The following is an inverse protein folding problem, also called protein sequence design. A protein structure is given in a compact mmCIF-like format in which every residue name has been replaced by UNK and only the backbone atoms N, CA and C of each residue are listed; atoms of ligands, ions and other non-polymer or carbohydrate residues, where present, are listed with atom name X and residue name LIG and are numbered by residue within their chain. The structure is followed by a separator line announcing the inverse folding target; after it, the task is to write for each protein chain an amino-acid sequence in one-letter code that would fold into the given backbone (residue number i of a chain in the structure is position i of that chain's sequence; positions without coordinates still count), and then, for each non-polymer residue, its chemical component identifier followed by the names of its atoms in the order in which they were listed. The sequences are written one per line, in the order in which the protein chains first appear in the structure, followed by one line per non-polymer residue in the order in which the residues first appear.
data_IF_133907464963
#
_entry.id   IF_133907464963
#
_cell.length_a   1.000
_cell.length_b   1.000
_cell.length_c   1.000
_cell.angle_alpha   90.00
_cell.angle_beta   90.00
_cell.angle_gamma   90.00
#
_symmetry.space_group_name_H-M   'P 1'
#
loop_
_entity.id
_entity.type
_entity.pdbx_description
1 polymer ?
#
# COMPACT_ATOMS: atom_id res chain seq x y z
N UNK A 1 -2.40 -4.93 -11.63
CA UNK A 1 -2.77 -4.58 -10.57
C UNK A 1 -2.60 -3.80 -9.29
N UNK A 2 -3.56 -3.18 -8.72
CA UNK A 2 -2.93 -2.14 -7.89
C UNK A 2 -3.10 -3.20 -6.47
N UNK A 3 -2.22 -2.95 -6.08
CA UNK A 3 -2.43 -3.68 -4.16
C UNK A 3 -2.24 -2.75 -3.35
N UNK A 4 -3.03 -2.70 -2.24
CA UNK A 4 -2.75 -1.90 -1.68
C UNK A 4 -2.60 -2.28 -0.09
N UNK A 5 -1.75 -2.16 0.57
CA UNK A 5 -1.63 -2.51 2.40
C UNK A 5 -1.61 -1.23 3.11
N UNK A 6 -2.75 -1.51 3.92
CA UNK A 6 -3.10 -0.66 4.72
C UNK A 6 -2.91 -1.22 6.36
N UNK A 7 -2.39 -0.28 7.41
CA UNK A 7 -2.22 -0.82 8.80
C UNK A 7 -2.24 0.25 9.46
N UNK A 8 -2.64 0.02 11.22
CA UNK A 8 -2.03 1.53 12.06
C UNK A 8 -0.76 0.67 12.19
N UNK A 9 -0.11 2.09 12.28
CA UNK A 9 1.76 2.00 12.87
C UNK A 9 1.54 1.06 13.97
N UNK A 10 2.94 0.51 13.52
CA UNK A 10 3.33 -0.88 14.21
C UNK A 10 2.84 -2.26 14.18
N UNK A 11 1.68 -2.14 13.25
CA UNK A 11 1.58 -3.59 12.66
C UNK A 11 2.26 -4.13 12.13
N UNK A 12 3.12 -3.89 11.45
CA UNK A 12 4.44 -4.79 10.68
C UNK A 12 4.43 -4.69 9.13
N UNK A 13 3.75 -3.72 9.03
CA UNK A 13 3.28 -3.51 7.33
C UNK A 13 4.79 -3.09 6.26
N UNK A 14 5.09 -2.12 6.91
CA UNK A 14 6.88 -2.07 6.41
C UNK A 14 7.49 -3.07 6.18
N UNK A 15 7.54 -4.25 7.62
CA UNK A 15 8.44 -5.53 7.45
C UNK A 15 7.96 -6.68 6.29
N UNK A 16 6.26 -6.21 6.22
CA UNK A 16 5.80 -7.53 5.03
C UNK A 16 5.98 -6.62 4.06
N UNK A 17 5.73 -5.63 3.71
CA UNK A 17 6.07 -4.90 2.16
C UNK A 17 7.67 -4.83 1.59
N UNK A 18 8.53 -5.27 2.79
CA UNK A 18 9.56 -5.16 2.42
C UNK A 18 10.39 -6.68 1.95
N UNK A 19 9.58 -8.00 2.61
CA UNK A 19 9.52 -9.38 1.95
C UNK A 19 8.69 -9.40 1.19
N UNK A 20 7.60 -8.92 0.65
CA UNK A 20 7.07 -8.63 -0.92
C UNK A 20 7.57 -8.28 -1.99
N UNK A 21 8.47 -7.16 -1.65
CA UNK A 21 9.28 -6.69 -2.46
C UNK A 21 10.71 -7.62 -2.91
N UNK A 22 11.09 -8.15 -2.04
CA UNK A 22 12.47 -8.97 -2.23
C UNK A 22 12.34 -10.26 -2.83
N UNK A 23 10.65 -10.74 -2.75
CA UNK A 23 10.56 -11.85 -3.64
C UNK A 23 10.26 -11.48 -5.08
N UNK A 24 11.49 -11.96 -5.57
CA UNK A 24 11.14 -11.63 -7.21
C UNK A 24 10.53 -12.77 -7.71
N UNK A 25 9.60 -13.05 -7.48
CA UNK A 25 8.60 -14.41 -7.99
C UNK A 25 7.34 -13.58 -8.39
N UNK A 26 7.10 -12.56 -7.30
CA UNK A 26 6.08 -11.86 -6.95
C UNK A 26 6.00 -10.63 -7.92
N UNK A 27 6.84 -10.24 -8.56
CA UNK A 27 7.38 -9.32 -9.88
C UNK A 27 6.77 -7.95 -9.19
N UNK A 28 6.21 -7.39 -8.40
CA UNK A 28 6.17 -6.43 -7.42
C UNK A 28 6.90 -4.78 -7.88
N UNK A 29 6.09 -3.86 -7.77
CA UNK A 29 6.56 -2.54 -7.89
C UNK A 29 6.40 -1.78 -6.99
N UNK A 30 6.67 -1.29 -5.93
CA UNK A 30 6.70 -0.25 -4.98
C UNK A 30 6.49 0.91 -5.47
N UNK A 31 5.06 1.97 -4.95
CA UNK A 31 4.76 2.83 -5.34
C UNK A 31 5.62 4.10 -4.68
N UNK A 32 6.63 4.59 -4.89
CA UNK A 32 7.46 5.55 -3.95
C UNK A 32 6.53 7.01 -4.20
N UNK A 33 6.05 7.25 -3.13
CA UNK A 33 5.02 8.36 -3.06
C UNK A 33 5.94 10.10 -2.45
N UNK A 34 5.30 10.89 -2.92
CA UNK A 34 5.93 12.58 -2.92
C UNK A 34 5.25 12.82 -1.32
N UNK A 35 6.33 13.36 -0.63
CA UNK A 35 5.91 14.05 0.52
C UNK A 35 6.48 15.50 0.84
N UNK A 36 5.61 16.49 1.36
CA UNK A 36 6.29 17.36 1.89
C UNK A 36 7.42 17.48 3.80
N UNK A 37 7.13 16.20 3.86
CA UNK A 37 7.71 15.96 5.45
C UNK A 37 9.63 16.27 5.20
N UNK A 38 10.44 16.66 5.70
CA UNK A 38 11.39 16.45 6.07
C UNK A 38 12.17 14.97 6.02
N UNK A 39 12.91 14.67 5.23
CA UNK A 39 13.82 13.26 5.00
C UNK A 39 14.49 13.10 5.99
N UNK A 40 13.87 12.19 7.01
CA UNK A 40 14.91 11.28 8.19
C UNK A 40 16.58 11.07 7.26
N UNK A 41 17.59 11.06 8.52
CA UNK A 41 19.23 10.51 8.21
C UNK A 41 18.83 8.86 7.40
N UNK A 42 18.43 7.86 7.74
CA UNK A 42 18.00 7.10 7.19
C UNK A 42 17.04 6.78 5.58
N UNK A 43 16.81 7.46 5.47
CA UNK A 43 15.85 7.45 4.25
C UNK A 43 16.37 8.06 2.74
N UNK A 44 16.41 7.29 1.84
CA UNK A 44 16.47 8.18 0.49
C UNK A 44 15.81 8.72 -0.47
N UNK A 45 16.15 9.74 -1.43
CA UNK A 45 15.32 10.33 -2.11
C UNK A 45 15.10 9.56 -3.23
N UNK A 46 13.52 8.68 -3.64
CA UNK A 46 13.43 8.17 -5.25
C UNK A 46 13.46 6.61 -4.08
N UNK A 47 13.95 6.42 -3.77
CA UNK A 47 13.61 4.85 -2.97
C UNK A 47 12.47 5.21 -1.56
N UNK A 48 12.45 5.92 -0.66
CA UNK A 48 11.41 5.72 0.65
C UNK A 48 10.43 6.75 0.13
N UNK A 49 11.38 8.00 -0.29
CA UNK A 49 9.84 8.75 -0.75
C UNK A 49 10.35 9.91 -1.86
N UNK A 50 9.75 10.54 -2.54
CA UNK A 50 10.04 11.55 -3.25
C UNK A 50 10.33 13.03 -2.35
N UNK A 51 10.86 13.11 -1.83
CA UNK A 51 11.03 14.48 -0.74
C UNK A 51 10.86 16.02 -1.81
N UNK A 52 9.70 16.72 -1.82
CA UNK A 52 9.05 18.10 -2.19
C UNK A 52 9.67 18.87 -1.16
N UNK A 53 10.83 20.06 -2.25
CA UNK A 53 11.31 21.35 -1.49
C UNK A 53 10.44 22.30 -0.75
N UNK A 54 8.87 22.42 -1.15
CA UNK A 54 8.17 23.00 -0.30
C UNK A 54 6.53 22.54 -0.14
N UNK A 55 5.77 22.88 0.13
CA UNK A 55 4.17 22.53 -0.05
C UNK A 55 3.58 23.03 -0.96
N UNK A 56 4.16 24.63 -1.90
CA UNK A 56 3.45 24.95 -2.95
C UNK A 56 3.76 23.66 -4.34
N UNK A 57 5.01 23.64 -4.30
CA UNK A 57 5.20 22.48 -5.27
C UNK A 57 4.26 21.03 -5.00
N UNK A 58 3.91 20.55 -4.02
CA UNK A 58 3.05 19.63 -3.90
C UNK A 58 1.33 19.79 -4.15
N UNK A 59 0.63 21.75 -3.89
CA UNK A 59 -0.10 22.17 -4.23
C UNK A 59 -0.50 22.35 -5.33
N UNK A 60 1.11 22.35 -6.09
CA UNK A 60 1.55 22.62 -7.98
C UNK A 60 0.70 21.16 -8.34
N UNK A 61 1.33 19.70 -8.08
CA UNK A 61 0.84 18.88 -8.57
C UNK A 61 -0.26 18.11 -8.10
N UNK A 62 -1.02 18.91 -7.06
CA UNK A 62 -2.32 18.63 -6.76
C UNK A 62 -3.27 18.82 -7.74
N UNK A 63 -3.16 20.14 -7.98
CA UNK A 63 -4.06 21.31 -8.81
C UNK A 63 -3.98 20.49 -10.24
N UNK A 64 -2.96 20.23 -10.90
CA UNK A 64 -2.62 19.85 -11.78
C UNK A 64 -3.32 18.52 -12.30
N UNK A 65 -3.76 17.46 -11.20
CA UNK A 65 -3.99 16.31 -11.05
C UNK A 65 -2.81 15.19 -11.23
N UNK A 66 -1.48 15.53 -11.25
CA UNK A 66 -0.23 14.79 -11.01
C UNK A 66 -0.52 13.53 -10.26
N UNK A 67 -1.43 13.28 -8.82
CA UNK A 67 -1.87 12.52 -7.82
C UNK A 67 -3.06 11.87 -8.20
N UNK A 68 -2.38 10.34 -7.92
CA UNK A 68 -3.61 9.29 -7.95
C UNK A 68 -4.19 9.52 -6.58
N UNK A 69 -3.55 9.75 -5.34
CA UNK A 69 -4.38 10.44 -4.13
C UNK A 69 -3.36 10.80 -3.80
N UNK A 70 -3.94 11.82 -2.25
CA UNK A 70 -3.14 12.17 -1.59
C UNK A 70 -3.82 12.23 -0.40
N UNK A 71 -2.81 12.67 0.93
CA UNK A 71 -3.65 12.84 2.25
C UNK A 71 -2.44 14.06 3.23
N UNK A 72 -3.50 14.66 3.84
CA UNK A 72 -2.45 15.08 5.12
C UNK A 72 -2.35 14.46 6.13
N UNK A 73 -1.14 13.72 6.70
CA UNK A 73 -0.74 13.19 7.87
C UNK A 73 -0.01 13.76 8.99
N UNK A 74 -0.57 14.15 10.37
CA UNK A 74 0.30 14.79 11.16
C UNK A 74 1.32 15.89 10.41
N UNK A 75 0.23 17.15 9.05
CA UNK A 75 0.73 18.25 9.35
C UNK A 75 1.51 18.49 8.21
N UNK A 76 1.58 16.69 7.00
CA UNK A 76 2.60 16.62 6.37
C UNK A 76 1.79 16.06 5.23
N UNK A 77 2.04 16.59 3.88
CA UNK A 77 1.10 16.07 2.69
C UNK A 77 2.11 14.84 2.18
N UNK A 78 1.37 13.63 1.56
CA UNK A 78 2.12 12.60 1.33
C UNK A 78 0.62 12.54 0.39
N UNK A 79 1.11 12.08 -1.00
CA UNK A 79 0.26 11.84 -2.48
C UNK A 79 1.42 10.68 -3.26
N UNK A 80 0.54 10.08 -4.49
CA UNK A 80 1.04 8.58 -5.04
C UNK A 80 1.10 9.79 -6.14
N UNK A 81 2.41 9.83 -6.98
CA UNK A 81 2.55 9.75 -8.66
C UNK A 81 1.69 9.55 -9.44
N UNK A 82 0.60 9.78 -10.51
CA UNK A 82 -0.29 9.13 -11.41
C UNK A 82 1.13 8.37 -12.26
N UNK A 83 1.59 9.38 -13.35
CA UNK A 83 2.27 8.78 -14.17
C UNK A 83 3.00 7.25 -14.03
N UNK A 84 4.25 7.46 -12.89
CA UNK A 84 4.65 6.11 -12.74
C UNK A 84 4.04 5.31 -12.70
N UNK A 85 2.72 5.37 -11.89
CA UNK A 85 1.86 4.27 -11.65
C UNK A 85 1.29 3.98 -13.01
N UNK A 86 0.94 4.31 -13.77
CA UNK A 86 0.32 3.90 -15.29
C UNK A 86 1.03 3.56 -15.79
N UNK A 87 2.38 4.17 -15.94
CA UNK A 87 3.17 3.07 -17.14
C UNK A 87 3.63 1.57 -16.13
N UNK A 88 3.74 1.61 -14.97
CA UNK A 88 3.77 -0.11 -14.82
C UNK A 88 2.72 -0.98 -14.88
N UNK A 89 1.57 -0.46 -14.82
CA UNK A 89 0.46 -1.10 -15.12
C UNK A 89 0.21 -1.26 -16.58
N UNK A 90 0.51 -0.30 -17.65
CA UNK A 90 0.52 -0.63 -18.80
C UNK A 90 1.17 -1.38 -19.27
N UNK A 91 2.58 -1.89 -18.47
CA UNK A 91 3.63 -3.05 -18.69
C UNK A 91 2.66 -4.29 -18.39
N UNK A 92 1.94 -4.18 -17.68
CA UNK A 92 0.94 -5.68 -17.18
C UNK A 92 1.61 -6.02 -16.01
N UNK A 93 2.59 -4.95 -15.23
CA UNK A 93 2.71 -5.17 -13.87
C UNK A 93 2.10 -5.13 -12.80
N UNK A 94 2.38 -5.42 -11.47
CA UNK A 94 1.53 -4.65 -10.51
C UNK A 94 2.06 -3.57 -9.60
N UNK A 95 1.02 -3.01 -9.18
CA UNK A 95 2.18 -2.08 -8.55
C UNK A 95 1.57 -2.10 -6.74
N UNK A 96 2.62 -2.05 -5.83
CA UNK A 96 1.67 -2.28 -4.47
C UNK A 96 2.36 -0.91 -3.40
N UNK A 97 0.99 -0.69 -3.40
CA UNK A 97 0.80 1.13 -2.38
C UNK A 97 1.20 0.53 -1.24
N UNK A 98 1.70 1.46 -0.26
CA UNK A 98 1.79 1.60 0.82
C UNK A 98 1.21 2.92 2.06
N UNK A 99 -0.09 2.91 1.84
CA UNK A 99 -0.79 3.95 1.67
C UNK A 99 -1.68 3.86 2.47
N UNK A 100 -2.42 5.33 3.63
CA UNK A 100 -3.58 4.65 4.67
C UNK A 100 -5.00 5.13 3.94
N UNK A 101 -5.78 4.90 4.86
CA UNK A 101 -7.28 4.45 4.44
C UNK A 101 -7.46 5.22 3.61
N UNK A 102 -7.72 7.20 3.57
CA UNK A 102 -7.53 8.07 3.05
C UNK A 102 -7.33 8.20 1.66
N UNK A 103 -6.25 7.59 1.28
CA UNK A 103 -5.54 7.31 0.19
C UNK A 103 -5.97 6.51 -0.94
N UNK A 104 -6.44 5.11 0.08
CA UNK A 104 -6.70 3.72 -0.31
C UNK A 104 -8.12 4.24 -0.67
N UNK A 105 -9.12 4.59 -0.26
CA UNK A 105 -10.77 5.26 -0.71
C UNK A 105 -9.92 5.88 -2.05
N UNK A 106 -9.63 7.13 -2.03
CA UNK A 106 -8.98 7.64 -3.11
C UNK A 106 -8.69 6.71 -4.67
N UNK A 107 -7.99 5.99 -4.44
CA UNK A 107 -7.38 4.92 -5.57
C UNK A 107 -8.45 4.54 -5.94
N UNK A 108 -9.62 3.66 -4.56
CA UNK A 108 -10.33 2.29 -4.99
C UNK A 108 -11.51 3.75 -5.95
N UNK A 109 -11.76 4.69 -5.80
CA UNK A 109 -12.69 5.53 -6.12
C UNK A 109 -12.45 5.83 -8.03
N UNK A 110 -10.81 5.50 -8.33
CA UNK A 110 -10.58 6.09 -9.47
C UNK A 110 -10.40 4.91 -10.05
N UNK A 111 -9.85 3.82 -9.81
CA UNK A 111 -9.42 2.66 -10.15
C UNK A 111 -10.12 1.56 -10.60
N UNK A 112 -11.07 1.67 -9.59
CA UNK A 112 -12.92 0.74 -9.53
C UNK A 112 -11.28 -0.59 -9.22
N UNK A 113 -12.15 -1.56 -9.72
CA UNK A 113 -12.20 -3.12 -10.05
C UNK A 113 -10.78 -3.67 -10.13
N UNK A 114 -9.42 -2.68 -10.60
CA UNK A 114 -8.35 -3.06 -10.59
C UNK A 114 -7.43 -3.05 -9.52
N UNK A 115 -8.18 -2.74 -8.23
CA UNK A 115 -7.60 -2.32 -6.82
C UNK A 115 -7.99 -3.59 -6.04
N UNK A 116 -6.81 -4.20 -5.36
CA UNK A 116 -6.85 -5.11 -4.25
C UNK A 116 -6.51 -4.39 -2.75
N UNK A 117 -7.33 -4.41 -1.87
CA UNK A 117 -6.90 -4.27 -0.54
C UNK A 117 -7.15 -5.00 0.58
N UNK A 118 -5.41 -4.52 1.48
CA UNK A 118 -5.58 -5.79 2.25
C UNK A 118 -4.82 -5.32 3.92
N UNK A 119 -6.00 -5.23 4.58
CA UNK A 119 -5.90 -4.28 6.09
C UNK A 119 -4.75 -5.37 6.88
N UNK A 120 -4.13 -5.34 7.26
CA UNK A 120 -3.00 -6.02 8.75
C UNK A 120 -3.24 -4.94 10.06
N UNK A 121 -3.91 -6.70 10.92
CA UNK A 121 -4.05 -6.28 12.15
C UNK A 121 -2.91 -6.30 13.04
N UNK A 122 -3.20 -5.64 14.25
CA UNK A 122 -1.98 -6.52 15.04
C UNK A 122 -2.30 -7.85 16.24
N UNK A 123 -1.87 -8.43 16.39
CA UNK A 123 -2.55 -9.45 17.28
C UNK A 123 -3.15 -9.15 18.48
N UNK A 124 -2.98 -7.92 18.86
CA UNK A 124 -3.30 -7.39 20.50
C UNK A 124 -2.88 -5.98 20.50
N UNK A 125 -3.23 -5.09 20.86
CA UNK A 125 -2.96 -3.51 21.69
C UNK A 125 -1.99 -3.94 22.25
N UNK A 126 -1.74 -4.97 23.20
CA UNK A 126 -0.64 -4.91 24.33
C UNK A 126 0.77 -4.91 23.52
N UNK A 127 0.69 -5.95 22.18
CA UNK A 127 1.54 -6.57 21.12
C UNK A 127 1.68 -5.23 20.57
N UNK A 128 1.01 -4.06 20.38
CA UNK A 128 1.15 -3.28 19.30
C UNK A 128 2.05 -1.47 20.32
N UNK A 129 1.43 -1.80 21.53
CA UNK A 129 2.43 -1.03 22.43
C UNK A 129 3.48 -1.27 22.68
N UNK A 130 3.68 -2.51 22.51
CA UNK A 130 5.35 -3.29 23.06
C UNK A 130 5.96 -2.89 21.70
N UNK A 131 5.58 -2.88 20.41
CA UNK A 131 6.16 -3.17 19.11
C UNK A 131 6.37 -1.26 18.27
N UNK A 132 5.63 -0.31 19.32
CA UNK A 132 6.14 1.05 19.49
C UNK A 132 7.46 1.73 20.31
N UNK A 133 7.37 0.74 21.81
CA UNK A 133 8.02 1.08 22.40
C UNK A 133 9.45 0.67 22.61
N UNK A 134 9.20 -0.58 21.58
CA UNK A 134 10.87 -1.28 20.79
C UNK A 134 11.28 -0.43 19.78
N UNK A 135 10.53 0.62 19.04
CA UNK A 135 10.92 1.26 18.09
C UNK A 135 12.31 2.47 18.70
N UNK A 136 12.28 2.69 20.25
CA UNK A 136 12.82 3.79 20.83
C UNK A 136 13.14 4.42 20.58
N UNK A 137 11.80 5.43 19.60
CA UNK A 137 12.52 6.91 19.26
C UNK A 137 11.01 7.93 19.52
N UNK A 138 10.42 7.28 20.16
CA UNK A 138 8.86 7.90 20.53
C UNK A 138 8.63 8.28 22.04
N UNK A 139 8.69 9.47 22.51
CA UNK A 139 8.43 9.84 23.92
C UNK A 139 6.72 9.06 24.34
N UNK A 140 6.79 8.31 25.56
CA UNK A 140 5.37 7.95 26.12
C UNK A 140 4.12 8.52 25.74
N UNK A 141 4.38 10.32 25.44
CA UNK A 141 2.61 10.68 25.16
C UNK A 141 2.34 10.30 23.61
N UNK A 142 3.54 10.38 22.41
CA UNK A 142 3.87 10.00 21.31
C UNK A 142 3.06 8.41 20.77
N UNK A 143 3.77 7.83 21.63
CA UNK A 143 3.09 6.45 21.57
C UNK A 143 1.58 6.53 21.99
N UNK A 144 1.26 6.92 23.40
CA UNK A 144 -0.23 7.56 23.51
C UNK A 144 -1.18 7.40 22.58
N UNK A 145 -0.69 8.54 21.78
CA UNK A 145 -1.29 9.35 20.63
C UNK A 145 -1.52 8.04 19.51
N UNK A 146 -0.70 7.44 19.01
CA UNK A 146 -0.44 6.56 18.21
C UNK A 146 -1.08 5.34 18.58
N UNK A 147 -1.15 5.13 19.74
CA UNK A 147 -2.21 3.88 20.39
C UNK A 147 -3.31 4.09 19.90
N UNK A 148 -4.18 5.86 19.91
CA UNK A 148 -5.29 6.12 19.88
C UNK A 148 -5.93 5.80 18.60
N UNK A 149 -4.62 6.92 17.79
CA UNK A 149 -4.49 6.95 16.04
C UNK A 149 -4.96 5.25 15.94
N UNK A 150 -4.50 4.24 16.07
CA UNK A 150 -4.56 2.73 16.15
C UNK A 150 -5.68 2.28 15.96
N UNK A 151 -6.76 2.49 16.95
CA UNK A 151 -7.71 2.72 17.18
C UNK A 151 -8.71 3.07 16.49
N UNK A 152 -9.04 4.41 15.61
CA UNK A 152 -9.74 4.76 14.89
C UNK A 152 -9.74 4.11 13.72
N UNK A 153 -7.76 3.70 13.35
CA UNK A 153 -7.07 3.31 11.69
C UNK A 153 -8.38 1.91 11.88
N UNK A 154 -8.27 0.75 13.01
CA UNK A 154 -8.55 -0.57 13.46
C UNK A 154 -10.18 -0.48 12.95
N UNK A 155 -11.02 0.52 13.52
CA UNK A 155 -12.25 0.50 13.23
C UNK A 155 -13.08 0.68 11.50
N UNK A 156 -11.69 0.66 10.93
CA UNK A 156 -12.23 0.93 9.44
C UNK A 156 -11.73 -0.75 8.34
N UNK A 157 -11.44 -1.44 9.17
CA UNK A 157 -11.14 -2.85 8.51
C UNK A 157 -11.79 -3.07 8.07
N UNK A 158 -13.17 -3.03 7.84
CA UNK A 158 -14.47 -3.14 6.88
C UNK A 158 -14.50 -2.36 5.87
N UNK A 159 -13.57 -1.85 5.20
CA UNK A 159 -13.62 -1.07 3.95
C UNK A 159 -12.60 -1.54 3.06
N UNK A 160 -12.09 -2.64 3.90
CA UNK A 160 -11.02 -3.26 2.51
C UNK A 160 -11.36 -4.82 2.21
N UNK A 161 -10.93 -5.62 1.09
CA UNK A 161 -11.37 -6.68 0.52
C UNK A 161 -11.06 -7.66 1.19
N UNK A 162 -9.69 -7.66 2.37
CA UNK A 162 -8.86 -8.78 2.80
C UNK A 162 -8.55 -8.40 4.36
N UNK A 163 -8.76 -8.70 5.46
CA UNK A 163 -7.79 -8.72 6.66
C UNK A 163 -6.93 -9.84 6.76
N UNK A 164 -5.91 -9.42 7.43
CA UNK A 164 -5.02 -10.39 8.32
C UNK A 164 -4.53 -9.88 9.27
N UNK A 165 -4.38 -10.62 10.45
CA UNK A 165 -3.94 -10.68 11.90
C UNK A 165 -2.41 -10.87 11.59
N UNK A 166 -1.30 -10.14 12.07
CA UNK A 166 0.16 -9.77 11.29
C UNK A 166 0.49 -10.75 13.58
N UNK A 167 0.13 -11.89 13.72
CA UNK A 167 0.49 -12.66 15.08
C UNK A 167 1.81 -13.23 14.50
N UNK A 168 1.96 -13.65 13.38
CA UNK A 168 3.51 -14.82 12.98
C UNK A 168 3.48 -13.95 11.66
N UNK A 169 5.17 -13.33 11.47
CA UNK A 169 5.49 -12.74 10.30
C UNK A 169 5.66 -13.68 9.02
N UNK A 170 5.67 -15.17 9.09
CA UNK A 170 6.03 -15.83 7.55
C UNK A 170 4.64 -16.16 7.67
N UNK A 171 3.71 -16.58 8.35
CA UNK A 171 2.06 -17.04 8.02
C UNK A 171 1.29 -15.77 7.35
N UNK A 172 1.84 -14.48 8.21
CA UNK A 172 1.26 -13.36 7.57
C UNK A 172 2.06 -13.04 6.28
N UNK A 173 3.21 -13.29 5.63
CA UNK A 173 3.67 -13.69 4.64
C UNK A 173 2.87 -14.06 3.26
N UNK A 174 2.91 -15.52 3.70
CA UNK A 174 1.74 -16.71 3.36
C UNK A 174 0.62 -15.88 2.44
N UNK A 175 -0.18 -15.91 3.60
CA UNK A 175 -1.25 -15.08 3.36
C UNK A 175 -1.50 -13.86 2.40
N UNK A 176 -0.57 -12.79 2.68
CA UNK A 176 -0.47 -11.80 1.54
C UNK A 176 0.24 -12.73 0.59
N UNK A 177 1.00 -13.60 -0.36
CA UNK A 177 1.13 -14.37 -1.55
C UNK A 177 -0.25 -15.01 -1.86
N UNK A 178 -0.96 -15.62 -0.96
CA UNK A 178 -2.25 -16.43 -1.75
C UNK A 178 -3.29 -15.02 -2.25
N UNK A 179 -3.47 -14.40 -1.30
CA UNK A 179 -4.09 -13.05 -1.56
C UNK A 179 -3.74 -12.58 -3.13
N UNK A 180 -2.47 -12.14 -3.16
CA UNK A 180 -1.77 -12.14 -4.49
C UNK A 180 -1.93 -12.67 -6.03
N UNK A 181 -1.82 -14.03 -5.65
CA UNK A 181 -1.94 -14.84 -6.74
C UNK A 181 -3.69 -14.98 -6.77
N UNK A 182 -4.37 -15.48 -5.73
CA UNK A 182 -6.09 -15.30 -6.14
C UNK A 182 -6.44 -14.09 -6.78
N UNK A 183 -6.03 -13.09 -6.55
CA UNK A 183 -6.61 -11.51 -7.28
C UNK A 183 -5.95 -11.53 -8.63
N UNK A 184 -4.82 -12.44 -9.05
CA UNK A 184 -4.45 -12.49 -10.19
C UNK A 184 -5.30 -13.64 -11.51
N UNK A 185 -5.48 -14.47 -10.50
CA UNK A 185 -6.54 -15.55 -11.37
C UNK A 185 -8.02 -14.93 -11.27
N UNK A 186 -8.63 -13.77 -11.37
CA UNK A 186 -9.58 -13.37 -10.93
C UNK A 186 -9.97 -13.37 -12.75
N UNK A 187 -11.14 -13.50 -13.30
CA UNK A 187 -11.28 -13.34 -14.87
C UNK A 187 -11.12 -12.01 -15.63
N UNK A 188 -11.69 -10.88 -14.74
CA UNK A 188 -11.30 -9.97 -15.08
C UNK A 188 -10.12 -8.98 -15.46
N UNK A 189 -8.74 -9.83 -14.66
CA UNK A 189 -7.56 -9.75 -15.13
C UNK A 189 -6.93 -10.77 -15.96
N UNK A 190 -7.36 -11.55 -16.22
CA UNK A 190 -6.67 -12.41 -17.60
C UNK A 190 -8.11 -12.31 -18.90
N UNK A 191 -8.49 -11.45 -18.89
CA UNK A 191 -9.51 -11.59 -19.79
C UNK A 191 -9.10 -11.60 -21.47
N UNK A 192 -7.44 -10.81 -21.35
CA UNK A 192 -7.41 -10.54 -22.92
C UNK A 192 -6.12 -11.82 -22.86
N UNK A 193 -5.18 -12.33 -21.73
CA UNK A 193 -4.40 -13.28 -21.98
C UNK A 193 -5.00 -14.52 -22.63
N UNK A 194 -6.33 -14.98 -21.37
CA UNK A 194 -6.90 -15.94 -21.81
C UNK A 194 -7.89 -16.17 -22.98
N UNK A 195 -8.53 -14.90 -22.72
CA UNK A 195 -9.72 -14.75 -24.07
C UNK A 195 -8.75 -14.69 -25.48
N UNK A 196 -7.28 -14.92 -25.97
CA UNK A 196 -6.80 -15.29 -27.17
C UNK A 196 -6.56 -16.98 -27.01
N UNK A 197 -6.57 -17.69 -25.82
CA UNK A 197 -5.63 -18.82 -25.88
C UNK A 197 -7.55 -19.71 -26.10
N UNK A 198 -8.57 -19.36 -25.37
CA UNK A 198 -9.74 -19.66 -25.43
C UNK A 198 -10.32 -19.42 -27.22
N UNK A 199 -9.98 -18.72 -27.69
CA UNK A 199 -10.13 -18.00 -29.25
C UNK A 199 -9.39 -19.39 -30.00
N UNK A 200 -8.31 -19.70 -29.70
CA UNK A 200 -7.54 -20.76 -30.37
C UNK A 200 -7.99 -21.96 -30.22
N UNK A 201 -8.29 -22.47 -29.11
CA UNK A 201 -9.03 -24.05 -28.50
C UNK A 201 -10.35 -23.74 -29.37
N UNK A 202 -11.20 -23.02 -29.38
CA UNK A 202 -12.27 -22.98 -30.24
C UNK A 202 -12.39 -23.07 -31.55
N UNK A 203 -11.10 -23.12 -32.39
CA UNK A 203 -10.67 -23.23 -33.78
C UNK A 203 -9.79 -24.44 -33.69
N UNK A 204 -9.62 -25.61 -32.61
CA UNK A 204 -8.79 -26.89 -32.90
C UNK A 204 -10.22 -27.63 -32.83
N UNK A 205 -10.26 -27.99 -34.00
CA UNK A 205 -11.25 -29.12 -34.82
C UNK A 205 -10.40 -30.79 -34.44
#
# INVERSE_FOLDING_TARGET
MILILSSPSGAGKTTLTRMLMQDSALDLTLSVSVTTRKRRPSEADGIHYHFLPDRAEFERMKAAGELLEWAEVHGNFYGTPREPVERILAQGRDVLFDIDYQGTQQVRAKAGQDVATIFILPPSMQELRARLERRAEDSQETIGKRLANARNEIRRWTLYDYVLVNDDLQKSFDELVAVITTERMRVMRQKEAIGEFVDRLLQEE
#
